data_IF_167637797353
#
_entry.id   IF_167637797353
#
_cell.length_a   1.000
_cell.length_b   1.000
_cell.length_c   1.000
_cell.angle_alpha   90.00
_cell.angle_beta   90.00
_cell.angle_gamma   90.00
#
_symmetry.space_group_name_H-M   'P 1'
#
loop_
_entity.id
_entity.type
_entity.pdbx_description
1 polymer ?
#
# COMPACT_ATOMS: atom_id res chain seq x y z
N UNK A 1 1.97 -10.71 -48.99
CA UNK A 1 2.03 -11.59 -47.67
C UNK A 1 3.08 -11.59 -47.72
N UNK A 2 3.66 -11.52 -46.14
CA UNK A 2 4.31 -11.75 -45.36
C UNK A 2 3.81 -11.55 -43.81
N UNK A 3 3.63 -12.41 -43.28
CA UNK A 3 3.24 -12.52 -41.63
C UNK A 3 4.56 -12.47 -40.93
N UNK A 4 4.32 -10.95 -40.21
CA UNK A 4 5.23 -11.17 -39.04
C UNK A 4 4.56 -11.42 -38.28
N UNK A 5 5.18 -12.91 -37.76
CA UNK A 5 4.62 -13.50 -36.63
C UNK A 5 5.41 -12.70 -35.08
N UNK A 6 4.46 -12.16 -34.07
CA UNK A 6 4.94 -11.35 -32.66
C UNK A 6 5.77 -12.72 -32.70
N UNK A 7 6.73 -12.58 -32.12
CA UNK A 7 7.42 -13.46 -30.94
C UNK A 7 7.22 -12.56 -29.74
N UNK A 8 6.28 -13.15 -29.13
CA UNK A 8 6.30 -12.93 -27.57
C UNK A 8 7.27 -12.86 -26.82
N UNK A 9 7.80 -11.85 -26.26
CA UNK A 9 9.12 -11.93 -25.85
C UNK A 9 8.80 -12.82 -24.29
N UNK A 10 9.63 -14.05 -24.66
CA UNK A 10 9.36 -14.61 -23.05
C UNK A 10 10.66 -14.17 -22.41
N UNK A 11 9.77 -13.90 -21.18
CA UNK A 11 10.83 -13.32 -19.78
C UNK A 11 11.53 -14.28 -19.91
N UNK A 12 12.75 -13.86 -18.68
CA UNK A 12 14.30 -14.55 -18.98
C UNK A 12 13.77 -15.98 -18.08
N UNK A 13 14.03 -16.51 -18.76
CA UNK A 13 13.52 -18.07 -18.25
C UNK A 13 14.58 -18.54 -16.79
N UNK A 14 13.90 -18.43 -15.62
CA UNK A 14 14.17 -18.99 -14.54
C UNK A 14 14.59 -19.94 -14.25
N UNK A 15 15.77 -20.75 -13.81
CA UNK A 15 16.66 -21.62 -13.91
C UNK A 15 15.49 -23.22 -13.63
N UNK A 16 16.01 -24.02 -14.39
CA UNK A 16 15.80 -25.47 -13.98
C UNK A 16 13.94 -25.96 -14.29
N UNK A 17 12.87 -25.13 -14.64
CA UNK A 17 11.85 -25.83 -15.11
C UNK A 17 11.18 -25.66 -14.15
N UNK A 18 11.05 -25.15 -13.02
CA UNK A 18 10.59 -25.24 -11.65
C UNK A 18 9.40 -23.79 -11.32
N UNK A 19 8.71 -23.40 -10.56
CA UNK A 19 8.72 -22.19 -9.87
C UNK A 19 9.52 -21.94 -8.93
N UNK A 20 9.98 -20.79 -8.66
CA UNK A 20 10.57 -20.25 -7.68
C UNK A 20 10.03 -20.03 -6.49
N UNK A 21 10.04 -20.43 -5.26
CA UNK A 21 10.18 -20.62 -4.11
C UNK A 21 10.03 -19.41 -3.51
N UNK A 22 8.83 -18.70 -2.94
CA UNK A 22 8.78 -17.10 -1.94
C UNK A 22 8.23 -17.34 -1.31
N UNK A 23 9.01 -17.01 0.40
CA UNK A 23 7.93 -16.67 1.32
C UNK A 23 8.32 -15.12 1.61
N UNK A 24 6.96 -15.02 2.01
CA UNK A 24 6.27 -13.50 1.96
C UNK A 24 6.63 -13.47 3.03
N UNK A 25 6.99 -12.49 4.08
CA UNK A 25 6.72 -12.35 5.87
C UNK A 25 6.15 -11.18 6.07
N UNK A 26 4.95 -11.00 6.78
CA UNK A 26 4.31 -9.52 7.45
C UNK A 26 4.28 -10.23 9.23
N UNK A 27 4.75 -8.69 9.83
CA UNK A 27 4.79 -9.27 11.14
C UNK A 27 3.03 -9.66 11.74
N UNK A 28 2.12 -8.84 11.18
CA UNK A 28 0.86 -9.13 11.64
C UNK A 28 0.01 -8.63 10.44
N UNK A 29 -1.59 -8.71 10.08
CA UNK A 29 -2.23 -8.62 9.34
C UNK A 29 -3.61 -7.72 9.91
N UNK A 30 -3.60 -6.20 9.72
CA UNK A 30 -4.37 -5.23 9.93
C UNK A 30 -5.14 -4.54 8.40
N UNK A 31 -5.50 -3.51 8.81
CA UNK A 31 -6.53 -3.12 7.74
C UNK A 31 -5.46 -1.54 7.16
N UNK A 32 -4.87 -1.90 6.16
CA UNK A 32 -3.79 -0.88 5.67
C UNK A 32 -3.80 -1.16 4.19
N UNK A 33 -2.78 -0.32 3.58
CA UNK A 33 -2.79 -0.27 2.32
C UNK A 33 -1.28 -1.22 2.11
N UNK A 34 -0.44 -1.80 3.13
CA UNK A 34 0.92 -2.30 3.05
C UNK A 34 0.14 -4.21 2.87
N UNK A 35 -1.22 -4.52 3.95
CA UNK A 35 -1.45 -5.61 3.52
C UNK A 35 -2.28 -5.64 2.55
N UNK A 36 -3.02 -4.51 2.02
CA UNK A 36 -3.65 -5.04 0.58
C UNK A 36 -2.68 -5.03 -0.53
N UNK A 37 -1.57 -4.29 -0.62
CA UNK A 37 -0.32 -4.46 -1.31
C UNK A 37 -0.08 -5.99 -1.74
N UNK A 38 0.28 -7.01 -0.20
CA UNK A 38 0.70 -7.97 0.02
C UNK A 38 -0.20 -9.06 -0.44
N UNK A 39 -1.56 -9.03 -0.59
CA UNK A 39 -2.72 -9.80 -0.85
C UNK A 39 -2.59 -9.39 -2.30
N UNK A 40 -2.63 -8.59 -2.96
CA UNK A 40 -2.34 -7.98 -4.30
C UNK A 40 -1.43 -8.66 -5.24
N UNK A 41 0.09 -9.00 -4.64
CA UNK A 41 0.97 -9.53 -4.76
C UNK A 41 0.90 -11.25 -4.75
N UNK A 42 -0.10 -11.19 -3.56
CA UNK A 42 -0.29 -12.52 -3.45
C UNK A 42 -1.05 -13.63 -4.74
N UNK A 43 -2.17 -12.78 -4.85
CA UNK A 43 -2.78 -13.28 -6.35
C UNK A 43 -2.50 -12.70 -7.30
N UNK A 44 -1.33 -11.88 -7.51
CA UNK A 44 -0.62 -11.42 -9.02
C UNK A 44 0.26 -12.14 -9.62
N UNK A 45 0.74 -12.99 -8.71
CA UNK A 45 2.25 -14.01 -8.93
C UNK A 45 1.89 -15.24 -10.17
N UNK A 46 2.24 -14.96 -11.15
CA UNK A 46 2.42 -16.08 -12.10
C UNK A 46 2.36 -17.36 -11.44
N UNK A 47 1.91 -18.25 -11.51
CA UNK A 47 2.10 -19.52 -10.76
C UNK A 47 2.61 -20.86 -11.21
N UNK A 48 3.08 -20.56 -12.80
CA UNK A 48 3.58 -21.16 -13.67
C UNK A 48 5.15 -20.52 -13.36
N UNK A 49 5.92 -19.45 -12.63
CA UNK A 49 7.23 -18.88 -12.23
C UNK A 49 7.17 -19.37 -11.02
N UNK A 50 6.72 -18.53 -9.96
CA UNK A 50 6.51 -18.34 -9.03
C UNK A 50 5.54 -19.23 -8.22
N UNK A 51 6.01 -19.80 -6.61
CA UNK A 51 5.25 -20.78 -5.71
C UNK A 51 5.34 -19.49 -4.37
N UNK A 52 4.08 -18.73 -4.30
CA UNK A 52 3.90 -17.91 -3.38
C UNK A 52 3.92 -18.74 -1.78
N UNK A 53 4.34 -18.12 -0.79
CA UNK A 53 3.89 -18.30 0.85
C UNK A 53 4.00 -17.30 1.68
N UNK A 54 2.67 -17.14 2.44
CA UNK A 54 3.15 -16.12 3.61
C UNK A 54 3.49 -16.81 4.95
N UNK A 55 4.01 -16.46 5.23
CA UNK A 55 4.93 -16.21 6.40
C UNK A 55 4.07 -15.28 7.86
N UNK A 56 3.21 -15.36 8.78
CA UNK A 56 2.91 -14.22 9.69
C UNK A 56 3.61 -14.48 10.98
N UNK A 57 3.96 -13.08 11.45
CA UNK A 57 4.45 -13.44 12.90
C UNK A 57 3.45 -13.51 14.15
N UNK A 58 2.26 -12.83 13.86
CA UNK A 58 1.16 -13.08 14.79
C UNK A 58 -0.02 -13.13 14.19
N UNK A 59 -0.98 -14.07 14.28
CA UNK A 59 -1.98 -14.10 13.55
C UNK A 59 -3.37 -12.88 14.24
N UNK A 60 -4.21 -12.39 13.61
CA UNK A 60 -5.43 -11.46 13.84
C UNK A 60 -6.32 -11.69 13.03
N UNK A 61 -7.54 -11.49 14.15
CA UNK A 61 -8.93 -11.71 13.45
C UNK A 61 -9.14 -11.56 11.89
N UNK A 62 -8.25 -10.37 10.99
CA UNK A 62 -8.03 -10.08 10.01
C UNK A 62 -7.58 -10.59 9.10
N UNK A 63 -6.17 -12.01 9.16
CA UNK A 63 -5.80 -12.86 8.77
C UNK A 63 -7.02 -13.77 8.52
N UNK A 64 -7.55 -13.89 9.61
CA UNK A 64 -8.66 -15.35 9.56
C UNK A 64 -9.30 -14.99 8.39
N UNK A 65 -10.17 -13.56 8.70
CA UNK A 65 -11.03 -12.96 7.37
C UNK A 65 -10.76 -13.29 6.34
N UNK A 66 -9.44 -12.68 6.06
CA UNK A 66 -8.95 -12.72 4.64
C UNK A 66 -9.18 -14.15 3.86
N UNK A 67 -8.29 -15.01 4.94
CA UNK A 67 -8.40 -16.73 4.69
C UNK A 67 -9.96 -17.16 4.30
N UNK A 68 -10.88 -16.70 5.38
CA UNK A 68 -11.92 -17.49 4.88
C UNK A 68 -13.12 -16.66 3.51
N UNK A 69 -12.69 -15.45 3.21
CA UNK A 69 -13.16 -15.03 2.00
C UNK A 69 -12.77 -15.17 0.80
N UNK A 70 -11.58 -16.09 1.21
CA UNK A 70 -10.93 -16.57 -0.27
C UNK A 70 -10.07 -15.27 -0.87
N UNK A 71 -10.10 -14.49 -0.05
CA UNK A 71 -9.03 -12.97 -0.65
C UNK A 71 -7.30 -13.69 -0.89
N UNK A 72 -6.62 -14.40 0.32
CA UNK A 72 -5.43 -15.06 -0.06
C UNK A 72 -5.83 -16.13 -0.53
N UNK A 73 -5.29 -16.65 -1.84
CA UNK A 73 -5.20 -17.82 -2.27
C UNK A 73 -5.33 -19.25 -2.05
N UNK A 74 -6.34 -20.31 -2.23
CA UNK A 74 -5.81 -21.45 -1.50
C UNK A 74 -4.32 -22.08 -1.66
N UNK A 75 -4.36 -21.75 -2.66
CA UNK A 75 -2.61 -22.23 -2.90
C UNK A 75 -1.71 -21.92 -2.36
N UNK A 76 -1.64 -20.50 -1.23
CA UNK A 76 -0.95 -20.09 -0.77
C UNK A 76 -0.26 -20.69 0.62
N UNK A 77 0.33 -21.17 0.56
CA UNK A 77 0.57 -21.71 2.03
C UNK A 77 0.15 -20.65 3.12
N UNK A 78 -0.13 -20.47 4.32
CA UNK A 78 0.24 -19.87 5.31
C UNK A 78 0.45 -20.04 6.35
N UNK A 79 2.31 -19.75 6.93
CA UNK A 79 2.66 -20.14 8.20
C UNK A 79 2.41 -18.97 9.40
N UNK A 80 1.83 -19.32 10.31
CA UNK A 80 1.66 -18.53 11.63
C UNK A 80 2.96 -18.96 12.63
N UNK A 81 3.70 -18.23 12.84
CA UNK A 81 4.89 -18.85 13.82
C UNK A 81 4.62 -18.55 15.61
N UNK A 82 4.03 -17.69 15.41
CA UNK A 82 3.62 -17.65 17.37
C UNK A 82 2.42 -18.26 17.16
N UNK A 83 1.95 -19.18 17.64
CA UNK A 83 0.58 -20.02 17.83
C UNK A 83 -0.35 -19.76 19.18
N UNK A 84 1.55 -19.72 20.24
CA UNK A 84 0.20 -19.61 21.65
C UNK A 84 -0.61 -18.47 22.18
N UNK A 85 -1.73 -18.68 22.44
CA UNK A 85 -2.98 -17.92 21.96
C UNK A 85 -2.76 -16.53 23.54
N UNK A 86 -1.58 -16.48 24.33
CA UNK A 86 -1.58 -15.70 25.28
C UNK A 86 -0.31 -14.48 24.86
N UNK A 87 0.21 -15.07 23.65
CA UNK A 87 1.52 -14.13 22.95
C UNK A 87 0.59 -13.00 22.22
N UNK A 88 -0.55 -13.56 22.18
CA UNK A 88 -1.56 -12.39 21.01
C UNK A 88 -2.21 -11.59 21.98
N UNK A 89 -2.27 -11.68 23.11
CA UNK A 89 -3.32 -10.87 23.80
C UNK A 89 -2.60 -9.31 23.99
N UNK A 90 -1.43 -9.41 24.66
CA UNK A 90 -0.66 -8.15 24.54
C UNK A 90 -0.70 -7.62 22.97
N UNK A 91 -0.07 -8.29 22.30
CA UNK A 91 -0.08 -7.08 21.34
C UNK A 91 -1.17 -6.78 20.76
N UNK A 92 -2.40 -7.29 20.48
CA UNK A 92 -3.93 -6.94 20.25
C UNK A 92 -3.88 -5.50 21.27
N UNK A 93 -3.61 -6.09 22.04
CA UNK A 93 -3.76 -5.36 23.58
C UNK A 93 -3.16 -3.50 22.85
N UNK A 94 -1.34 -3.69 22.59
CA UNK A 94 -1.11 -2.40 22.09
C UNK A 94 -1.67 -1.80 20.98
N UNK A 95 -2.18 -2.88 20.03
CA UNK A 95 -2.95 -2.03 19.11
C UNK A 95 -4.55 -1.36 19.03
N UNK A 96 -4.73 -1.76 20.56
CA UNK A 96 -6.64 -1.39 20.81
C UNK A 96 -6.14 -0.27 21.67
N UNK A 97 -4.79 0.31 22.51
CA UNK A 97 -4.90 1.07 23.38
C UNK A 97 -3.74 1.18 23.86
N UNK A 98 -3.20 2.62 23.90
CA UNK A 98 -2.19 2.57 25.02
C UNK A 98 -1.65 1.61 26.02
N UNK A 99 -0.97 1.18 26.17
CA UNK A 99 -0.24 0.18 27.11
C UNK A 99 0.33 0.97 28.61
N UNK A 100 -0.41 0.32 29.55
CA UNK A 100 -0.13 0.70 30.82
C UNK A 100 1.71 0.15 31.52
N UNK A 101 1.88 1.36 32.42
CA UNK A 101 3.54 0.96 32.56
C UNK A 101 3.61 -0.71 32.76
N UNK A 102 3.18 -1.44 33.06
CA UNK A 102 3.15 -2.82 34.24
C UNK A 102 2.91 -3.77 32.86
N UNK A 103 2.08 -3.33 31.82
CA UNK A 103 1.79 -4.27 30.53
C UNK A 103 2.58 -3.83 29.44
N UNK A 104 3.74 -2.55 29.49
CA UNK A 104 4.62 -2.18 28.61
C UNK A 104 5.73 -3.16 29.16
N UNK A 105 6.35 -3.20 30.68
CA UNK A 105 7.05 -3.85 31.09
C UNK A 105 6.79 -5.47 30.57
N UNK A 106 5.86 -5.81 30.97
CA UNK A 106 5.44 -7.43 30.67
C UNK A 106 5.71 -7.86 29.26
N UNK A 107 5.12 -6.67 28.25
CA UNK A 107 5.33 -6.80 26.70
C UNK A 107 6.76 -6.79 26.24
N UNK A 108 7.68 -5.73 26.85
CA UNK A 108 8.79 -5.98 26.39
C UNK A 108 9.84 -7.21 27.04
N UNK A 109 9.44 -7.67 28.07
CA UNK A 109 10.47 -8.97 28.53
C UNK A 109 9.89 -10.42 28.21
N UNK A 110 8.32 -10.14 27.67
CA UNK A 110 8.11 -11.35 26.94
C UNK A 110 7.81 -11.16 25.32
N UNK A 111 7.23 -10.48 24.87
CA UNK A 111 6.73 -10.40 23.26
C UNK A 111 7.72 -10.04 22.61
N UNK A 112 8.95 -9.12 22.65
CA UNK A 112 10.01 -8.49 22.46
C UNK A 112 11.23 -8.96 23.01
N UNK A 113 11.19 -9.97 24.06
CA UNK A 113 12.61 -10.59 23.83
C UNK A 113 12.58 -12.22 24.02
N UNK A 114 11.39 -12.81 24.53
CA UNK A 114 11.40 -14.40 24.43
C UNK A 114 10.44 -15.07 23.12
N UNK A 115 9.32 -13.88 22.50
CA UNK A 115 8.49 -14.68 21.69
C UNK A 115 9.12 -13.95 20.49
N UNK A 116 9.98 -12.75 20.26
CA UNK A 116 10.72 -12.21 18.77
C UNK A 116 11.98 -13.43 18.51
N UNK A 117 12.23 -14.23 19.36
CA UNK A 117 13.86 -15.58 19.05
C UNK A 117 12.92 -16.70 19.00
N UNK A 118 11.84 -16.95 19.66
CA UNK A 118 11.13 -17.87 19.15
C UNK A 118 10.44 -17.76 17.71
N UNK A 119 10.07 -16.75 17.49
CA UNK A 119 9.59 -16.19 16.11
C UNK A 119 10.52 -16.53 14.72
N UNK A 120 11.49 -15.75 15.20
CA UNK A 120 12.95 -15.67 14.27
C UNK A 120 13.16 -16.93 14.23
N UNK A 121 13.44 -17.93 15.21
CA UNK A 121 14.36 -19.54 14.97
C UNK A 121 13.22 -20.41 13.88
N UNK A 122 11.95 -20.13 14.50
CA UNK A 122 10.56 -20.92 13.65
C UNK A 122 10.48 -20.03 12.24
N UNK A 123 10.85 -18.76 11.78
CA UNK A 123 10.72 -18.01 10.44
C UNK A 123 12.10 -18.98 10.05
N UNK A 124 13.23 -18.96 10.28
CA UNK A 124 14.46 -19.02 9.38
C UNK A 124 14.06 -20.90 9.51
N UNK A 125 13.67 -21.91 10.06
CA UNK A 125 13.35 -22.97 9.59
C UNK A 125 12.17 -23.20 8.00
N UNK A 126 11.23 -22.54 8.54
CA UNK A 126 10.22 -22.15 7.13
C UNK A 126 11.11 -21.69 6.18
N UNK A 127 11.87 -20.63 6.48
CA UNK A 127 12.69 -20.10 5.22
C UNK A 127 13.55 -20.59 4.22
N UNK A 128 14.36 -22.37 4.90
CA UNK A 128 15.37 -22.99 4.58
C UNK A 128 14.31 -23.84 3.44
N UNK A 129 12.91 -23.66 3.30
CA UNK A 129 12.72 -24.46 2.39
C UNK A 129 11.86 -23.68 1.26
N UNK A 130 12.85 -22.03 0.59
CA UNK A 130 12.38 -21.27 0.04
C UNK A 130 13.68 -20.86 -0.82
N UNK A 131 13.87 -20.23 -1.97
CA UNK A 131 14.37 -19.84 -2.97
C UNK A 131 14.58 -18.30 -2.61
N UNK A 132 13.98 -17.07 -2.08
CA UNK A 132 13.78 -16.19 -1.94
C UNK A 132 12.76 -15.84 -0.60
N UNK A 133 13.19 -14.65 0.12
CA UNK A 133 12.59 -14.08 1.13
C UNK A 133 12.64 -12.74 1.33
N UNK A 134 10.90 -12.89 0.97
CA UNK A 134 10.60 -11.00 0.78
C UNK A 134 10.08 -10.98 2.50
N UNK A 135 10.68 -9.94 3.59
CA UNK A 135 10.18 -9.30 4.29
C UNK A 135 9.93 -7.84 4.04
N UNK A 136 8.35 -8.25 4.04
CA UNK A 136 7.53 -7.20 3.58
C UNK A 136 7.66 -5.95 4.45
N UNK A 137 7.65 -5.98 5.59
CA UNK A 137 7.29 -4.60 6.87
C UNK A 137 8.74 -4.50 7.50
N UNK A 138 9.97 -4.84 7.35
CA UNK A 138 11.34 -4.84 7.80
C UNK A 138 10.86 -5.57 9.46
N UNK A 139 10.28 -6.44 9.64
CA UNK A 139 9.59 -7.23 11.32
C UNK A 139 11.21 -8.12 11.45
N UNK A 140 11.72 -8.53 10.44
CA UNK A 140 12.80 -9.92 10.26
C UNK A 140 14.08 -9.17 10.37
N UNK A 141 14.36 -7.45 10.13
CA UNK A 141 15.72 -7.03 9.34
C UNK A 141 16.68 -7.40 10.39
N UNK A 142 16.55 -7.84 12.11
CA UNK A 142 17.45 -8.35 12.90
C UNK A 142 18.10 -9.87 12.69
N UNK A 143 17.53 -10.84 12.06
CA UNK A 143 18.32 -11.73 11.00
C UNK A 143 18.17 -11.74 10.12
N UNK A 144 17.65 -10.45 8.92
CA UNK A 144 18.07 -10.68 7.68
C UNK A 144 19.53 -10.83 7.30
N UNK A 145 19.44 -12.04 5.81
CA UNK A 145 20.85 -12.74 5.69
C UNK A 145 21.37 -13.81 6.28
N UNK A 146 20.24 -14.08 7.02
CA UNK A 146 20.44 -15.61 7.90
C UNK A 146 20.03 -16.51 6.83
N UNK A 147 20.65 -17.99 6.96
CA UNK A 147 20.71 -18.71 6.09
C UNK A 147 21.21 -18.75 4.42
N UNK A 148 20.85 -19.40 3.21
CA UNK A 148 20.93 -19.63 1.82
C UNK A 148 20.20 -18.66 1.17
N UNK A 149 18.72 -18.51 1.09
CA UNK A 149 18.16 -17.78 0.35
C UNK A 149 18.44 -16.28 0.43
N UNK A 150 18.32 -15.10 -0.49
CA UNK A 150 18.48 -14.04 -0.73
C UNK A 150 17.56 -13.31 -0.44
N UNK A 151 17.44 -12.56 0.68
CA UNK A 151 16.12 -11.54 1.44
C UNK A 151 16.43 -10.17 0.51
N UNK A 152 14.95 -9.91 0.49
CA UNK A 152 14.41 -8.59 -0.43
C UNK A 152 13.69 -8.11 1.18
N UNK A 153 14.02 -7.01 1.20
CA UNK A 153 13.54 -6.00 2.17
C UNK A 153 12.11 -5.20 1.77
N UNK A 154 11.12 -5.20 2.07
CA UNK A 154 10.37 -4.03 1.25
C UNK A 154 9.91 -2.78 1.82
N UNK A 155 9.83 -1.76 1.70
CA UNK A 155 9.89 -0.35 1.71
C UNK A 155 8.70 0.19 1.59
N UNK A 156 7.16 0.71 2.11
CA UNK A 156 5.96 1.09 1.74
C UNK A 156 6.10 2.48 2.50
N UNK A 157 6.81 3.26 3.02
CA UNK A 157 6.98 4.29 3.17
C UNK A 157 8.44 4.99 3.01
N UNK A 158 8.19 6.37 2.32
CA UNK A 158 9.64 7.28 2.11
C UNK A 158 10.65 7.30 3.79
N UNK A 159 12.12 6.66 3.10
CA UNK A 159 12.83 6.83 4.68
C UNK A 159 12.86 8.00 4.94
N UNK A 160 13.20 9.09 4.32
CA UNK A 160 13.31 10.37 4.76
C UNK A 160 11.91 10.74 5.70
N UNK A 161 10.72 10.27 5.05
CA UNK A 161 9.60 10.67 6.29
C UNK A 161 9.59 9.67 7.40
N UNK A 162 10.22 8.50 7.27
CA UNK A 162 10.48 7.93 8.66
C UNK A 162 11.49 7.91 9.42
N UNK A 163 12.85 8.11 9.14
CA UNK A 163 14.15 8.43 9.38
C UNK A 163 14.61 9.69 9.89
N UNK A 164 14.29 10.76 8.82
CA UNK A 164 14.73 12.34 8.78
C UNK A 164 14.85 12.81 10.04
N UNK A 165 14.09 12.66 11.21
CA UNK A 165 14.51 12.76 12.28
C UNK A 165 15.22 12.01 13.55
N UNK A 166 15.84 11.14 12.78
CA UNK A 166 16.28 10.10 14.01
C UNK A 166 18.10 10.78 14.30
N UNK A 167 18.51 10.20 14.99
CA UNK A 167 20.28 10.58 15.23
C UNK A 167 21.07 9.65 14.52
N UNK A 168 22.50 10.32 14.30
CA UNK A 168 23.21 9.04 13.62
C UNK A 168 23.57 7.70 14.04
N UNK A 169 23.61 7.48 15.60
CA UNK A 169 23.89 6.25 15.99
C UNK A 169 22.59 5.22 15.77
N UNK A 170 21.43 5.96 15.80
CA UNK A 170 19.66 5.11 15.24
C UNK A 170 20.29 4.85 13.32
N UNK A 171 20.37 5.52 13.02
CA UNK A 171 20.85 4.99 11.13
C UNK A 171 21.71 4.18 11.46
N UNK A 172 22.77 4.59 11.63
CA UNK A 172 24.19 3.73 11.41
C UNK A 172 23.60 2.44 11.60
N UNK A 173 22.98 1.92 13.32
CA UNK A 173 22.30 0.59 13.79
C UNK A 173 21.65 0.43 11.95
N UNK A 174 20.48 1.03 11.48
CA UNK A 174 19.47 0.66 10.79
C UNK A 174 20.32 0.34 8.76
N UNK A 175 21.01 0.90 8.81
CA UNK A 175 21.80 0.73 7.36
C UNK A 175 22.75 -0.35 7.66
N UNK A 176 23.01 -0.78 8.84
CA UNK A 176 23.96 -2.06 9.22
C UNK A 176 22.97 -3.33 9.34
N UNK A 177 21.57 -3.04 9.61
CA UNK A 177 20.67 -4.22 9.29
C UNK A 177 20.24 -4.08 7.43
N UNK A 178 19.98 -2.96 7.27
CA UNK A 178 19.29 -2.87 5.70
C UNK A 178 20.53 -3.23 5.02
N UNK A 179 21.48 -3.26 4.93
CA UNK A 179 23.18 -3.85 4.42
C UNK A 179 22.76 -5.35 4.20
N UNK A 180 22.06 -5.73 5.24
CA UNK A 180 21.69 -7.40 5.46
C UNK A 180 20.80 -8.27 4.05
N UNK A 181 20.11 -7.26 3.66
CA UNK A 181 19.53 -8.00 2.78
C UNK A 181 19.80 -7.46 1.71
N UNK A 182 19.83 -8.68 -0.01
CA UNK A 182 20.49 -8.99 -0.77
C UNK A 182 19.80 -7.74 -1.70
N UNK A 183 18.58 -7.01 -1.34
CA UNK A 183 18.00 -5.90 -1.75
C UNK A 183 17.37 -5.40 -0.93
N UNK A 184 16.81 -4.13 -1.44
CA UNK A 184 15.41 -3.48 -0.33
C UNK A 184 15.14 -2.87 -1.50
N UNK A 185 13.51 -3.35 -1.84
CA UNK A 185 12.58 -2.72 -2.73
C UNK A 185 12.01 -1.71 -2.38
N UNK A 186 11.70 -0.77 -3.09
CA UNK A 186 11.37 0.74 -2.50
C UNK A 186 9.68 1.26 -3.84
N UNK A 187 8.97 2.07 -3.89
CA UNK A 187 7.72 1.77 -4.66
C UNK A 187 7.82 2.60 -5.37
N UNK A 188 8.18 3.42 -5.77
CA UNK A 188 8.44 5.12 -6.83
C UNK A 188 9.76 5.28 -6.66
N UNK A 189 10.08 5.47 -7.94
CA UNK A 189 11.21 6.24 -8.03
C UNK A 189 12.05 7.58 -7.33
N UNK A 190 11.06 8.25 -6.48
CA UNK A 190 11.23 9.26 -5.53
C UNK A 190 11.95 8.62 -4.37
N UNK A 191 11.10 7.33 -3.56
CA UNK A 191 11.63 6.74 -2.68
C UNK A 191 12.99 6.16 -3.14
N UNK A 192 13.20 5.74 -4.30
CA UNK A 192 14.62 5.15 -4.86
C UNK A 192 15.73 5.95 -4.52
N UNK A 193 15.51 7.31 -5.21
CA UNK A 193 16.21 8.21 -5.60
C UNK A 193 16.22 8.56 -3.14
N UNK A 194 15.42 9.09 -2.61
CA UNK A 194 15.45 9.26 -1.13
C UNK A 194 16.57 7.99 -0.44
N UNK A 195 16.19 6.74 -0.92
CA UNK A 195 17.01 5.54 -0.58
C UNK A 195 18.54 5.84 -0.75
N UNK A 196 18.23 5.75 -1.98
CA UNK A 196 19.91 5.39 -2.57
C UNK A 196 20.94 6.76 -1.85
N UNK A 197 20.52 7.77 -1.87
CA UNK A 197 20.86 9.07 -0.85
C UNK A 197 21.48 8.51 0.85
N UNK A 198 20.14 8.18 1.39
CA UNK A 198 20.32 7.95 2.65
C UNK A 198 21.77 6.79 2.66
N UNK A 199 21.37 6.03 1.82
CA UNK A 199 21.97 4.76 2.41
C UNK A 199 23.55 4.61 1.50
N UNK A 200 24.03 6.08 0.93
CA UNK A 200 25.44 6.26 -0.02
C UNK A 200 26.47 5.76 0.70
N UNK A 201 27.64 4.56 -0.05
CA UNK A 201 28.21 4.29 0.06
C UNK A 201 28.50 2.93 1.05
N UNK A 202 27.54 2.69 1.57
CA UNK A 202 26.69 1.89 3.04
C UNK A 202 26.73 -0.10 2.25
N UNK A 203 26.68 0.44 0.67
CA UNK A 203 26.54 -0.76 0.63
C UNK A 203 25.33 -2.07 0.70
N UNK A 204 24.00 -0.77 1.10
CA UNK A 204 23.01 -0.98 0.60
C UNK A 204 22.24 -0.84 -0.94
N UNK A 205 21.46 -2.29 -1.44
CA UNK A 205 21.38 -2.22 -2.73
C UNK A 205 20.22 -1.62 -2.89
N UNK A 206 19.73 -0.45 -3.47
CA UNK A 206 17.73 -0.30 -3.57
C UNK A 206 17.71 -0.55 -5.22
N UNK A 207 16.34 -1.13 -5.03
CA UNK A 207 15.28 -1.20 -6.35
C UNK A 207 14.22 -0.86 -6.53
N UNK A 208 13.52 0.07 -7.89
CA UNK A 208 12.46 0.01 -7.71
C UNK A 208 11.81 -1.07 -8.27
N UNK A 209 10.65 -1.61 -7.04
CA UNK A 209 9.62 -2.55 -7.39
C UNK A 209 8.04 -2.05 -7.01
N UNK A 210 7.54 -1.28 -7.42
CA UNK A 210 6.19 -0.78 -7.71
C UNK A 210 4.84 -1.87 -6.82
N UNK A 211 4.14 -1.57 -6.09
CA UNK A 211 3.23 -2.35 -5.73
C UNK A 211 2.27 -2.51 -7.15
N UNK A 212 1.21 -3.92 -7.49
CA UNK A 212 0.59 -4.17 -8.55
C UNK A 212 -1.04 -4.02 -7.98
N UNK A 213 -1.58 -3.30 -9.30
CA UNK A 213 -3.19 -3.15 -9.33
C UNK A 213 -3.09 -4.10 -10.58
N UNK A 214 -4.47 -5.21 -9.59
CA UNK A 214 -4.52 -5.86 -10.72
C UNK A 214 -5.82 -5.45 -11.07
N UNK A 215 -6.31 -4.87 -12.20
CA UNK A 215 -7.57 -3.94 -13.24
C UNK A 215 -8.61 -4.64 -13.39
N UNK A 216 -8.36 -6.12 -13.24
CA UNK A 216 -9.27 -7.01 -13.82
C UNK A 216 -10.15 -7.31 -12.86
N UNK A 217 -9.41 -7.75 -11.92
CA UNK A 217 -9.85 -7.95 -10.36
C UNK A 217 -10.67 -6.90 -9.87
N UNK A 218 -10.32 -5.35 -9.73
CA UNK A 218 -10.75 -4.65 -9.34
C UNK A 218 -12.19 -4.36 -10.06
N UNK A 219 -12.34 -4.64 -11.39
CA UNK A 219 -13.23 -3.77 -12.40
C UNK A 219 -13.97 -4.77 -11.98
N UNK A 220 -13.99 -6.00 -11.65
CA UNK A 220 -14.74 -7.50 -11.41
C UNK A 220 -15.46 -7.36 -10.26
N UNK A 221 -14.70 -6.58 -9.02
CA UNK A 221 -15.40 -6.43 -7.92
C UNK A 221 -16.19 -4.88 -7.72
N UNK A 222 -15.66 -4.05 -8.55
CA UNK A 222 -16.76 -2.84 -8.75
C UNK A 222 -18.14 -2.89 -9.38
N UNK A 223 -18.65 -4.30 -9.77
CA UNK A 223 -19.59 -4.73 -10.37
C UNK A 223 -21.00 -5.22 -9.12
N UNK A 224 -19.83 -5.16 -7.95
CA UNK A 224 -21.27 -5.58 -7.31
C UNK A 224 -22.74 -4.51 -6.43
N UNK A 225 -23.21 -4.89 -6.53
CA UNK A 225 -24.61 -4.28 -5.86
C UNK A 225 -24.14 -3.52 -4.81
N UNK A 226 -24.53 -1.99 -4.48
CA UNK A 226 -24.46 -1.38 -2.98
C UNK A 226 -25.12 -0.90 -3.00
N UNK A 227 -25.96 -0.11 -1.68
CA UNK A 227 -26.76 1.27 -1.25
C UNK A 227 -25.91 2.47 -1.63
N UNK A 228 -26.06 3.11 -2.47
CA UNK A 228 -25.60 4.22 -2.65
C UNK A 228 -25.76 5.96 -1.49
N UNK A 229 -25.31 6.21 -0.69
CA UNK A 229 -25.26 7.24 -0.36
C UNK A 229 -25.92 8.89 -0.79
N UNK A 230 -25.64 9.12 -1.72
CA UNK A 230 -26.14 10.23 -2.78
C UNK A 230 -26.06 9.68 -3.67
N UNK A 231 -26.97 10.37 -4.98
CA UNK A 231 -27.24 9.89 -6.19
C UNK A 231 -25.87 10.40 -7.22
N UNK A 232 -25.40 11.92 -6.67
CA UNK A 232 -23.89 12.08 -7.10
C UNK A 232 -22.83 12.71 -5.92
N UNK A 233 -21.78 11.85 -6.32
CA UNK A 233 -20.56 12.13 -5.57
C UNK A 233 -19.30 12.68 -5.64
N UNK A 234 -18.26 12.92 -4.62
CA UNK A 234 -17.20 12.42 -4.97
C UNK A 234 -16.75 11.95 -4.17
N UNK A 235 -15.35 11.25 -3.56
CA UNK A 235 -15.18 9.75 -3.24
C UNK A 235 -13.67 9.81 -2.44
N UNK A 236 -13.73 9.97 -1.25
CA UNK A 236 -12.11 9.67 -0.52
C UNK A 236 -12.43 8.04 0.49
N UNK A 237 -11.23 7.67 -0.01
CA UNK A 237 -11.22 5.86 0.65
C UNK A 237 -9.79 5.89 1.47
N UNK A 238 -10.35 6.19 2.51
CA UNK A 238 -8.55 6.06 3.49
C UNK A 238 -9.25 5.96 4.57
N UNK A 239 -7.98 5.96 5.75
CA UNK A 239 -8.46 5.49 7.26
C UNK A 239 -8.40 7.25 7.55
N UNK A 240 -9.30 7.24 8.54
CA UNK A 240 -9.52 8.36 9.32
C UNK A 240 -8.43 8.86 10.51
N UNK A 241 -7.54 9.40 10.20
CA UNK A 241 -5.84 9.75 10.50
C UNK A 241 -5.02 11.03 10.62
N UNK A 242 -5.93 12.13 10.67
CA UNK A 242 -5.43 13.26 10.48
C UNK A 242 -4.24 13.35 10.73
N UNK A 243 -3.25 12.83 11.14
CA UNK A 243 -1.65 12.89 10.99
C UNK A 243 -1.14 11.88 9.75
N UNK A 244 -2.29 11.87 8.94
CA UNK A 244 -1.35 10.99 7.66
C UNK A 244 -2.35 11.68 6.34
N UNK A 245 -3.94 11.60 6.75
CA UNK A 245 -4.66 11.71 5.06
C UNK A 245 -5.36 12.95 5.45
N UNK A 246 -5.20 13.66 6.56
CA UNK A 246 -5.55 15.40 6.64
C UNK A 246 -6.65 15.62 5.79
N UNK A 247 -8.17 14.69 6.44
CA UNK A 247 -9.40 14.94 5.56
C UNK A 247 -10.44 16.48 6.21
N UNK A 248 -9.43 17.38 7.21
CA UNK A 248 -9.86 18.23 7.56
C UNK A 248 -9.46 19.30 6.54
N UNK A 249 -8.55 19.15 5.80
CA UNK A 249 -8.33 20.18 4.20
C UNK A 249 -9.41 19.62 3.05
N UNK A 250 -9.56 18.76 3.24
CA UNK A 250 -10.36 17.93 2.12
C UNK A 250 -12.23 18.90 2.43
N UNK A 251 -12.29 18.67 3.45
CA UNK A 251 -13.61 19.28 4.48
C UNK A 251 -13.70 20.65 4.39
N UNK A 252 -12.43 21.10 4.40
CA UNK A 252 -12.59 22.97 4.01
C UNK A 252 -12.89 23.22 2.73
N UNK A 253 -11.90 22.47 2.03
CA UNK A 253 -12.03 22.59 0.33
C UNK A 253 -13.30 22.25 -0.41
N UNK A 254 -13.62 21.36 0.48
CA UNK A 254 -15.40 20.72 -0.07
C UNK A 254 -16.24 21.89 0.22
N UNK A 255 -16.20 22.68 1.81
CA UNK A 255 -17.37 23.46 2.12
C UNK A 255 -17.27 24.35 1.09
N UNK A 256 -15.86 25.49 1.04
CA UNK A 256 -15.54 26.51 0.32
C UNK A 256 -16.30 26.08 -1.26
N UNK A 257 -15.46 25.15 -2.04
CA UNK A 257 -16.58 24.64 -3.10
C UNK A 257 -17.95 24.69 -2.91
N UNK A 258 -18.64 23.73 -2.38
CA UNK A 258 -20.06 24.15 -2.22
C UNK A 258 -21.19 25.51 -1.74
N UNK A 259 -19.84 25.96 -1.21
CA UNK A 259 -20.67 27.41 -1.30
C UNK A 259 -20.66 28.13 -2.40
N UNK A 260 -20.01 27.74 -3.28
CA UNK A 260 -20.46 28.42 -4.78
C UNK A 260 -21.25 28.10 -5.32
N UNK A 261 -21.40 26.77 -5.20
CA UNK A 261 -22.21 25.88 -6.20
C UNK A 261 -23.54 25.23 -5.64
N UNK A 262 -25.03 25.67 -5.87
CA UNK A 262 -26.07 25.13 -5.42
C UNK A 262 -26.02 23.47 -5.60
N UNK A 263 -25.78 23.29 -7.03
CA UNK A 263 -25.93 22.02 -7.22
C UNK A 263 -24.63 21.37 -7.12
N UNK A 264 -23.67 21.54 -6.44
CA UNK A 264 -22.61 20.59 -5.51
C UNK A 264 -23.32 19.34 -5.82
N UNK A 265 -22.28 18.60 -5.73
CA UNK A 265 -22.32 17.04 -5.61
C UNK A 265 -21.88 16.56 -3.70
N UNK A 266 -22.51 15.58 -3.81
CA UNK A 266 -22.17 15.40 -2.41
C UNK A 266 -20.53 14.28 -1.76
N UNK A 267 -20.11 14.73 -0.94
CA UNK A 267 -18.79 14.29 -0.23
C UNK A 267 -19.14 12.54 0.49
N UNK A 268 -18.49 11.37 -0.12
CA UNK A 268 -18.24 9.94 0.53
C UNK A 268 -17.07 9.84 1.03
N UNK A 269 -16.87 9.74 2.54
CA UNK A 269 -15.87 9.66 2.83
C UNK A 269 -16.08 7.41 3.77
N UNK A 270 -15.08 6.89 2.38
CA UNK A 270 -14.60 5.54 2.97
C UNK A 270 -13.65 5.21 3.62
N UNK A 271 -13.51 4.72 5.13
CA UNK A 271 -12.93 4.49 6.05
C UNK A 271 -13.43 4.56 7.41
N UNK A 272 -12.17 4.35 8.25
CA UNK A 272 -12.42 4.53 9.78
C UNK A 272 -11.48 4.83 10.44
N UNK A 273 -11.35 5.48 11.82
CA UNK A 273 -10.05 5.92 12.47
C UNK A 273 -10.70 6.84 13.64
N UNK A 274 -9.17 7.18 14.30
CA UNK A 274 -9.23 7.86 15.31
C UNK A 274 -9.99 9.02 15.27
N UNK A 275 -9.99 9.67 14.26
CA UNK A 275 -10.08 11.46 14.36
C UNK A 275 -11.66 11.29 13.96
N UNK A 276 -12.73 9.95 13.31
CA UNK A 276 -13.63 10.40 12.89
C UNK A 276 -14.84 11.40 13.45
N UNK A 277 -14.88 11.51 14.99
CA UNK A 277 -15.43 11.97 15.61
C UNK A 277 -15.07 13.10 15.86
N UNK A 278 -13.83 13.62 15.27
CA UNK A 278 -13.52 15.20 15.24
C UNK A 278 -13.65 15.78 14.10
N UNK A 279 -13.75 14.92 13.03
CA UNK A 279 -13.92 15.63 11.40
C UNK A 279 -15.53 15.27 11.10
N UNK A 280 -16.46 14.67 11.62
CA UNK A 280 -17.75 14.85 11.99
C UNK A 280 -18.14 16.41 12.32
N UNK A 281 -17.65 16.20 13.52
CA UNK A 281 -17.69 17.65 14.29
C UNK A 281 -16.94 18.78 13.40
N UNK A 282 -16.15 18.66 12.77
CA UNK A 282 -15.71 19.74 11.58
C UNK A 282 -16.75 19.65 10.61
N UNK A 283 -17.38 18.70 9.78
CA UNK A 283 -18.36 19.04 8.96
C UNK A 283 -19.86 19.95 9.58
N UNK A 284 -20.11 19.32 10.81
CA UNK A 284 -21.09 20.52 11.27
C UNK A 284 -20.63 21.88 11.84
N UNK A 285 -19.40 22.27 12.13
CA UNK A 285 -19.38 23.83 12.00
C UNK A 285 -18.99 24.25 10.89
N UNK A 286 -18.58 23.74 9.88
CA UNK A 286 -18.36 23.92 8.31
C UNK A 286 -19.45 24.21 8.01
N UNK A 287 -20.88 23.63 8.62
CA UNK A 287 -22.13 23.59 7.85
C UNK A 287 -22.51 22.77 6.14
N UNK A 288 -21.85 21.46 6.46
CA UNK A 288 -22.01 20.56 5.69
C UNK A 288 -22.49 19.40 5.63
N UNK A 289 -22.44 18.68 7.02
CA UNK A 289 -22.74 17.62 7.41
C UNK A 289 -24.12 16.73 7.11
N UNK A 290 -24.47 17.26 6.00
CA UNK A 290 -25.97 16.94 5.51
C UNK A 290 -25.63 16.39 4.34
N UNK A 291 -24.46 17.05 3.67
CA UNK A 291 -23.25 16.74 2.55
C UNK A 291 -22.16 15.53 2.73
N UNK A 292 -22.26 15.22 3.93
CA UNK A 292 -20.58 14.34 4.07
C UNK A 292 -21.21 13.06 5.10
N UNK A 293 -20.56 11.88 3.96
CA UNK A 293 -21.48 10.54 4.24
C UNK A 293 -20.18 10.21 4.81
N UNK A 294 -20.14 9.78 6.49
CA UNK A 294 -19.31 9.26 6.67
C UNK A 294 -19.70 7.47 6.92
N UNK A 295 -19.08 6.96 6.18
CA UNK A 295 -19.68 5.38 5.94
C UNK A 295 -19.03 4.39 6.44
N UNK A 296 -17.83 4.88 7.16
CA UNK A 296 -16.95 3.74 8.15
C UNK A 296 -16.32 2.55 7.06
N UNK A 297 -15.84 1.86 7.77
CA UNK A 297 -15.01 0.91 6.94
C UNK A 297 -15.45 0.13 6.01
N UNK A 298 -15.00 0.20 4.73
CA UNK A 298 -15.80 -0.17 3.61
C UNK A 298 -14.89 -1.54 3.06
N UNK A 299 -14.86 -2.66 2.84
CA UNK A 299 -14.33 -4.02 2.64
C UNK A 299 -14.04 -3.66 0.74
N UNK A 300 -15.22 -3.52 -0.01
CA UNK A 300 -15.16 -3.70 -1.43
C UNK A 300 -15.31 -1.98 -1.71
N UNK A 301 -14.63 -1.11 -1.41
CA UNK A 301 -15.03 0.55 -2.09
C UNK A 301 -15.07 0.55 -3.69
N UNK A 302 -14.77 0.05 -4.51
CA UNK A 302 -14.37 -0.46 -5.90
C UNK A 302 -15.86 0.02 -6.54
N UNK A 303 -17.14 -0.19 -6.01
CA UNK A 303 -18.73 0.17 -6.36
C UNK A 303 -18.64 1.51 -6.16
N UNK A 304 -18.55 2.01 -5.23
CA UNK A 304 -18.39 3.62 -4.63
C UNK A 304 -17.64 3.96 -5.68
N UNK A 305 -15.97 3.98 -5.76
CA UNK A 305 -14.95 4.56 -6.81
C UNK A 305 -15.53 4.69 -8.06
N UNK A 306 -16.18 3.65 -8.21
CA UNK A 306 -16.45 3.70 -10.05
C UNK A 306 -17.87 4.67 -10.39
N UNK A 307 -18.12 4.48 -9.19
CA UNK A 307 -19.75 5.51 -9.52
C UNK A 307 -19.45 7.08 -8.92
N UNK A 308 -18.21 7.76 -8.39
CA UNK A 308 -17.87 8.87 -8.09
C UNK A 308 -17.55 9.47 -9.03
N UNK A 309 -17.96 11.29 -9.23
CA UNK A 309 -17.45 11.54 -10.36
C UNK A 309 -16.01 12.06 -9.88
N UNK A 310 -15.44 11.68 -8.74
CA UNK A 310 -13.64 11.79 -8.84
C UNK A 310 -13.64 11.35 -7.18
N UNK A 311 -12.23 10.85 -7.20
CA UNK A 311 -11.86 10.46 -6.43
C UNK A 311 -10.42 11.69 -5.85
N UNK A 312 -10.48 11.88 -4.45
CA UNK A 312 -9.95 13.05 -3.68
C UNK A 312 -9.24 12.05 -2.81
N UNK A 313 -7.83 12.77 -2.57
CA UNK A 313 -6.69 12.29 -1.88
C UNK A 313 -6.04 13.48 -1.15
N UNK A 314 -6.07 13.39 -0.16
CA UNK A 314 -6.09 14.87 0.73
C UNK A 314 -4.54 14.24 1.44
N UNK A 315 -3.73 13.40 1.71
CA UNK A 315 -3.11 12.90 2.17
C UNK A 315 -1.56 13.93 2.56
N UNK A 316 -0.67 14.21 3.62
CA UNK A 316 -0.04 14.68 4.29
C UNK A 316 1.42 13.88 3.35
N UNK A 317 1.43 12.47 3.11
CA UNK A 317 2.24 11.59 3.01
C UNK A 317 1.77 10.54 2.58
N UNK A 318 2.62 9.79 1.34
CA UNK A 318 1.97 8.49 0.80
C UNK A 318 3.03 7.97 0.23
N UNK A 319 3.16 6.44 0.36
CA UNK A 319 4.19 5.83 0.07
C UNK A 319 4.13 5.35 -1.70
N UNK A 320 2.36 4.72 -2.01
CA UNK A 320 2.59 4.38 -3.34
C UNK A 320 0.98 5.24 -3.62
N UNK A 321 0.34 5.82 -2.95
CA UNK A 321 -1.40 5.93 -3.33
C UNK A 321 -1.96 4.75 -3.58
N UNK A 322 -2.43 3.43 -3.31
CA UNK A 322 -3.15 2.16 -3.96
C UNK A 322 -4.29 3.25 -4.87
N UNK A 323 -5.04 3.67 -3.37
CA UNK A 323 -6.34 4.40 -4.05
C UNK A 323 -6.48 4.96 -4.87
N UNK A 324 -5.11 5.85 -5.29
CA UNK A 324 -5.41 6.37 -6.94
C UNK A 324 -5.14 5.29 -8.03
N UNK A 325 -4.24 5.14 -7.91
CA UNK A 325 -4.40 3.62 -8.70
C UNK A 325 -5.14 2.76 -8.80
N UNK A 326 -6.22 2.39 -8.36
CA UNK A 326 -7.57 1.62 -8.08
C UNK A 326 -8.85 2.69 -8.54
N UNK A 327 -8.57 3.92 -8.49
CA UNK A 327 -9.68 4.83 -9.20
C UNK A 327 -9.68 5.03 -10.93
N UNK A 328 -7.89 5.29 -10.99
CA UNK A 328 -7.74 5.02 -12.46
C UNK A 328 -8.08 3.86 -13.33
N UNK A 329 -7.76 2.59 -12.61
CA UNK A 329 -8.23 1.43 -13.41
C UNK A 329 -9.84 1.33 -13.44
N UNK A 330 -10.73 2.10 -12.87
CA UNK A 330 -11.45 2.31 -12.71
C UNK A 330 -12.09 3.14 -13.48
N UNK A 331 -11.16 3.92 -14.20
CA UNK A 331 -11.35 5.44 -15.36
C UNK A 331 -11.96 6.90 -14.51
N UNK A 332 -12.27 6.16 -12.76
CA UNK A 332 -12.56 7.42 -11.91
C UNK A 332 -11.40 8.74 -11.93
N UNK A 333 -12.17 9.69 -12.42
CA UNK A 333 -10.85 11.16 -12.21
C UNK A 333 -10.21 11.09 -10.93
N UNK A 334 -9.02 11.95 -10.71
CA UNK A 334 -8.23 11.82 -9.29
C UNK A 334 -7.95 13.22 -9.15
N UNK A 335 -7.95 13.42 -7.83
CA UNK A 335 -7.31 14.78 -7.28
C UNK A 335 -6.54 14.48 -5.93
N UNK A 336 -4.99 14.99 -6.59
CA UNK A 336 -4.27 14.35 -5.09
C UNK A 336 -3.67 15.64 -4.74
N UNK A 337 -3.51 15.33 -3.42
CA UNK A 337 -2.15 16.62 -2.64
C UNK A 337 -0.95 15.65 -2.99
N UNK A 338 -0.13 16.67 -3.61
CA UNK A 338 1.22 16.14 -3.96
C UNK A 338 2.35 15.96 -2.80
N UNK A 339 2.11 15.41 -2.17
CA UNK A 339 2.71 14.95 -1.04
C UNK A 339 3.88 14.19 -1.22
N UNK A 340 4.90 14.14 -0.13
CA UNK A 340 6.28 13.24 -0.65
C UNK A 340 5.63 11.64 -0.58
N UNK A 341 6.58 11.49 -2.23
CA UNK A 341 6.63 9.77 -2.87
C UNK A 341 4.90 9.88 -3.54
N UNK A 342 5.16 8.63 -3.89
CA UNK A 342 3.53 8.21 -4.26
C UNK A 342 2.62 9.29 -5.24
N UNK A 343 1.98 9.98 -4.74
CA UNK A 343 1.16 10.87 -5.68
C UNK A 343 1.61 11.41 -6.70
N UNK A 344 2.59 11.70 -7.17
CA UNK A 344 3.46 12.31 -8.21
C UNK A 344 3.49 11.48 -9.41
N UNK A 345 4.40 10.57 -8.72
CA UNK A 345 4.95 9.20 -9.30
C UNK A 345 3.68 8.82 -9.62
N UNK A 346 2.49 7.84 -8.97
CA UNK A 346 1.54 7.60 -9.87
C UNK A 346 0.63 8.68 -10.45
N UNK A 347 0.26 9.78 -10.31
CA UNK A 347 -0.11 10.68 -11.25
C UNK A 347 0.25 10.96 -12.46
N UNK A 348 2.10 10.86 -12.47
CA UNK A 348 3.20 10.66 -13.73
C UNK A 348 3.04 12.28 -13.66
N UNK A 349 3.59 12.69 -12.73
CA UNK A 349 3.65 14.52 -12.34
C UNK A 349 2.06 15.50 -12.71
N UNK A 350 1.22 15.34 -12.64
CA UNK A 350 0.17 15.71 -12.79
C UNK A 350 -0.85 15.33 -14.29
N UNK A 351 0.00 14.68 -15.06
CA UNK A 351 -0.49 13.96 -16.24
C UNK A 351 -1.59 12.98 -16.29
N UNK A 352 -1.73 12.43 -15.38
CA UNK A 352 -3.01 11.15 -14.82
C UNK A 352 -4.08 11.44 -14.06
N UNK A 353 -3.85 12.98 -13.38
CA UNK A 353 -4.76 13.31 -12.46
C UNK A 353 -4.34 14.88 -11.80
N UNK A 354 -5.23 15.74 -11.38
CA UNK A 354 -4.70 16.73 -10.90
C UNK A 354 -3.60 16.48 -9.65
N UNK A 355 -2.92 17.51 -8.97
CA UNK A 355 -2.20 17.88 -8.12
C UNK A 355 -2.28 19.11 -7.17
N UNK A 356 -2.15 19.05 -6.29
CA UNK A 356 -2.14 20.62 -5.53
C UNK A 356 -1.63 20.14 -3.82
N UNK A 357 -1.01 21.31 -3.51
CA UNK A 357 -0.06 21.63 -2.45
C UNK A 357 -0.51 20.61 -1.39
N UNK A 358 0.02 20.05 -0.51
CA UNK A 358 -0.36 19.61 0.49
C UNK A 358 -1.01 20.39 2.04
N UNK A 359 -2.04 20.88 2.31
CA UNK A 359 -2.72 21.16 3.08
C UNK A 359 -3.28 22.49 2.84
N UNK A 360 -3.34 22.88 0.92
CA UNK A 360 -3.66 24.06 0.57
C UNK A 360 -4.61 23.59 0.24
N UNK A 361 -6.14 24.76 0.91
CA UNK A 361 -7.26 24.25 1.25
C UNK A 361 -8.44 25.10 -0.37
N UNK A 362 -7.93 26.42 -0.96
CA UNK A 362 -8.09 27.00 -1.75
C UNK A 362 -7.45 26.49 -3.23
N UNK A 363 -6.07 25.91 -3.43
CA UNK A 363 -6.06 24.99 -4.82
C UNK A 363 -6.80 23.48 -4.66
N UNK A 364 -6.81 23.08 -3.44
CA UNK A 364 -7.95 21.68 -3.55
C UNK A 364 -9.42 22.34 -4.41
N UNK A 365 -9.66 23.31 -3.33
CA UNK A 365 -11.39 24.00 -3.91
C UNK A 365 -11.17 24.17 -5.40
N UNK A 366 -10.17 24.73 -5.74
CA UNK A 366 -10.28 25.33 -7.17
C UNK A 366 -9.99 24.07 -8.12
N UNK A 367 -9.47 22.47 -7.72
CA UNK A 367 -8.83 22.19 -8.40
C UNK A 367 -10.67 20.78 -8.33
N UNK A 368 -11.12 20.55 -7.46
CA UNK A 368 -12.37 20.20 -7.17
C UNK A 368 -13.06 20.75 -8.91
N UNK A 369 -13.49 21.90 -8.17
CA UNK A 369 -14.50 22.79 -9.42
C UNK A 369 -13.77 22.39 -10.64
N UNK A 370 -12.61 22.44 -11.04
CA UNK A 370 -11.58 21.90 -12.30
C UNK A 370 -12.28 20.80 -12.63
N UNK A 371 -11.87 19.86 -12.19
CA UNK A 371 -12.32 18.62 -12.46
C UNK A 371 -13.66 18.69 -12.56
N UNK A 372 -14.32 18.38 -12.00
CA UNK A 372 -15.82 18.46 -12.17
C UNK A 372 -16.72 19.14 -12.66
N UNK A 373 -15.91 20.30 -13.33
CA UNK A 373 -17.06 21.16 -14.51
C UNK A 373 -16.92 21.31 -15.62
N UNK A 374 -14.94 20.82 -15.73
CA UNK A 374 -14.38 21.00 -17.01
C UNK A 374 -14.20 20.10 -17.30
N UNK A 375 -15.04 19.27 -18.94
CA UNK A 375 -15.01 18.24 -19.62
C UNK A 375 -13.58 17.88 -20.10
N UNK A 376 -12.75 18.91 -20.38
CA UNK A 376 -11.63 19.22 -21.24
C UNK A 376 -10.95 18.71 -20.42
N UNK A 377 -10.71 19.06 -19.02
CA UNK A 377 -9.61 18.77 -18.42
C UNK A 377 -9.59 17.28 -18.62
N UNK A 378 -11.22 16.72 -17.92
CA UNK A 378 -11.62 15.25 -18.02
C UNK A 378 -11.16 14.19 -18.71
N UNK A 379 -11.44 14.59 -20.19
CA UNK A 379 -11.14 14.03 -21.38
C UNK A 379 -9.39 13.84 -21.44
N UNK A 380 -8.65 15.20 -21.30
CA UNK A 380 -7.14 15.40 -21.41
C UNK A 380 -6.52 13.99 -20.37
N UNK A 381 -7.01 14.09 -19.17
CA UNK A 381 -6.43 13.04 -18.08
C UNK A 381 -6.47 12.15 -17.99
N UNK A 382 -7.78 10.94 -19.09
CA UNK A 382 -8.09 10.29 -18.88
C UNK A 382 -7.20 8.62 -19.61
N UNK A 383 -6.97 9.43 -21.19
CA UNK A 383 -6.22 8.19 -21.65
C UNK A 383 -4.82 8.51 -21.10
N UNK A 384 -3.95 9.37 -19.80
CA UNK A 384 -2.46 9.40 -19.46
C UNK A 384 -3.26 8.53 -18.64
N UNK A 385 -4.28 8.68 -17.34
CA UNK A 385 -4.27 7.69 -16.83
C UNK A 385 -4.70 6.26 -16.97
N UNK A 386 -5.46 6.05 -18.03
CA UNK A 386 -4.87 4.45 -18.52
C UNK A 386 -4.28 4.08 -19.07
N UNK A 387 -3.42 4.87 -19.83
CA UNK A 387 -1.76 4.53 -20.16
C UNK A 387 -0.86 3.63 -19.22
N UNK A 388 -0.54 5.00 -17.86
CA UNK A 388 -0.12 5.03 -16.45
C UNK A 388 -0.46 4.00 -15.64
N UNK A 389 -2.09 3.54 -15.67
CA UNK A 389 -2.13 2.22 -14.43
C UNK A 389 -1.82 0.90 -15.24
N UNK A 390 -1.85 0.74 -16.66
CA UNK A 390 -1.43 -0.39 -17.29
C UNK A 390 0.17 -0.44 -17.20
N UNK A 391 0.43 0.15 -16.71
CA UNK A 391 2.42 0.02 -16.05
C UNK A 391 2.52 -0.69 -14.83
N UNK A 392 1.45 -0.62 -13.92
CA UNK A 392 1.30 -1.58 -12.82
C UNK A 392 0.43 -2.30 -12.79
N UNK A 393 -0.36 -2.75 -13.92
CA UNK A 393 -1.01 -3.98 -14.18
C UNK A 393 -0.34 -5.38 -13.77
N UNK A 394 -1.07 -6.71 -13.39
CA UNK A 394 -0.22 -8.06 -13.52
C UNK A 394 0.81 -8.46 -14.36
N UNK A 395 0.70 -8.14 -15.51
CA UNK A 395 1.59 -8.82 -16.43
C UNK A 395 2.90 -7.79 -16.51
N UNK A 396 2.92 -6.24 -16.09
CA UNK A 396 4.05 -5.44 -15.64
C UNK A 396 5.00 -5.93 -14.52
N UNK A 397 3.98 -6.24 -13.35
CA UNK A 397 4.59 -6.57 -12.08
C UNK A 397 5.20 -7.69 -12.15
N UNK A 398 4.64 -8.72 -13.01
CA UNK A 398 5.00 -10.23 -13.05
C UNK A 398 6.22 -9.86 -13.68
N UNK A 399 6.53 -9.34 -14.83
CA UNK A 399 7.97 -9.04 -15.26
C UNK A 399 9.06 -8.36 -14.92
N UNK A 400 8.97 -7.06 -14.26
CA UNK A 400 9.05 -6.73 -12.86
C UNK A 400 9.50 -7.17 -11.56
N UNK A 401 9.17 -8.72 -11.13
CA UNK A 401 9.23 -9.06 -10.31
C UNK A 401 10.28 -10.25 -10.66
N UNK A 402 9.69 -10.72 -11.90
CA UNK A 402 10.75 -12.06 -12.16
C UNK A 402 12.51 -11.45 -12.86
N UNK A 403 12.51 -10.31 -13.87
CA UNK A 403 13.76 -10.17 -13.48
C UNK A 403 14.36 -9.30 -12.08
N UNK A 404 13.80 -9.31 -11.46
CA UNK A 404 14.40 -9.11 -9.95
C UNK A 404 14.89 -10.04 -9.14
N UNK A 405 13.59 -11.60 -9.38
CA UNK A 405 14.33 -12.66 -8.99
C UNK A 405 15.40 -13.26 -9.23
N UNK A 406 15.37 -13.23 -10.72
CA UNK A 406 16.44 -13.79 -11.49
C UNK A 406 17.57 -13.24 -11.02
N UNK A 407 17.76 -12.19 -11.16
CA UNK A 407 19.11 -11.29 -10.37
C UNK A 407 19.47 -11.54 -8.84
N UNK A 408 18.39 -11.61 -7.84
CA UNK A 408 18.86 -11.90 -6.65
C UNK A 408 19.26 -12.92 -6.64
N UNK A 409 19.01 -13.92 -7.22
CA UNK A 409 19.03 -15.70 -7.45
C UNK A 409 20.47 -15.73 -8.11
N UNK A 410 21.03 -15.32 -8.99
CA UNK A 410 22.19 -15.08 -9.55
C UNK A 410 23.00 -14.23 -8.58
N UNK A 411 23.15 -13.36 -7.67
CA UNK A 411 24.02 -12.96 -7.03
C UNK A 411 24.22 -13.91 -5.62
N UNK A 412 23.25 -14.64 -5.23
CA UNK A 412 23.34 -15.39 -4.34
C UNK A 412 24.33 -16.29 -4.63
N UNK A 413 24.43 -17.28 -6.16
CA UNK A 413 25.61 -17.99 -6.47
C UNK A 413 26.73 -17.74 -6.29
#
# INVERSE_FOLDING_TARGET
>A
MNAVASRAEAGPSIANGKPVRLLFHIDDFGRGGTETALVAWLNALDRRQFAPALSVAFPTDDLDALRRSGAIPADVPVHVLATARWSHALHQLERRRRLRFGEKLLHKLTTHAAIRRLVARRFLQVASGYDIVCDYDFSLRRIAGRGTAPWLGVSHYSFVARFGKKGDAYMARRTRQYARYAAIAVLTPAMQHEAEKMFAGSGVRVVELPNVIDIAAIRQQATASVEWPAERFVVSVARLDEGQKDHRTLLRAYAQWRARRPDAVDLVLLGDGPDRAALEQLADELRIRDAVHFMGYCANPFPYVRAAEALVLSSRYEGFGMVLGEAMALGTPVLAADCPTGPRDMLDDGRAGLLVPVGDVDAMSAALERLLTDADVRAALAPCAAARIATFDVPAANRRFAALAADLLAAAR
#
